data_IF_284475624049
#
_entry.id   IF_284475624049
#
_cell.length_a   1.000
_cell.length_b   1.000
_cell.length_c   1.000
_cell.angle_alpha   90.00
_cell.angle_beta   90.00
_cell.angle_gamma   90.00
#
_symmetry.space_group_name_H-M   'P 1'
#
loop_
_entity.id
_entity.type
_entity.pdbx_description
1 polymer ?
#
# COMPACT_ATOMS: atom_id res chain seq x y z
N UNK A 1 -10.09 -37.76 -30.86
CA UNK A 1 -10.60 -35.99 -30.23
C UNK A 1 -9.24 -36.28 -29.20
N UNK A 2 -8.22 -35.09 -29.71
CA UNK A 2 -7.05 -34.68 -29.04
C UNK A 2 -7.12 -33.66 -27.74
N UNK A 3 -6.99 -33.99 -26.84
CA UNK A 3 -6.84 -32.91 -25.47
C UNK A 3 -5.51 -32.45 -25.61
N UNK A 4 -5.59 -31.02 -25.79
CA UNK A 4 -4.21 -30.44 -25.97
C UNK A 4 -4.00 -30.18 -24.19
N UNK A 5 -3.11 -30.71 -23.86
CA UNK A 5 -2.54 -30.11 -22.20
C UNK A 5 -1.85 -28.36 -22.34
N UNK A 6 -2.25 -27.64 -22.24
CA UNK A 6 -1.59 -26.40 -22.14
C UNK A 6 -0.57 -26.56 -20.64
N UNK A 7 0.25 -27.12 -21.48
CA UNK A 7 1.55 -26.90 -19.90
C UNK A 7 1.83 -25.42 -20.01
N UNK A 8 1.61 -25.02 -18.69
CA UNK A 8 1.67 -23.77 -18.41
C UNK A 8 3.36 -23.60 -17.59
N UNK A 9 4.31 -23.12 -18.43
CA UNK A 9 5.83 -23.58 -17.63
C UNK A 9 5.72 -22.46 -16.60
N UNK A 10 6.96 -22.81 -15.73
CA UNK A 10 7.05 -22.15 -14.35
C UNK A 10 7.29 -20.95 -14.56
N UNK A 11 7.85 -20.25 -15.81
CA UNK A 11 8.24 -18.77 -16.22
C UNK A 11 6.77 -18.07 -16.37
N UNK A 12 5.64 -18.88 -17.12
CA UNK A 12 4.64 -18.29 -17.37
C UNK A 12 3.98 -18.03 -15.95
N UNK A 13 3.90 -18.57 -15.25
CA UNK A 13 3.50 -18.97 -13.70
C UNK A 13 3.90 -17.95 -13.22
N UNK A 14 5.16 -17.68 -13.14
CA UNK A 14 6.04 -16.65 -12.35
C UNK A 14 5.44 -14.82 -12.80
N UNK A 15 5.31 -15.02 -13.96
CA UNK A 15 4.99 -14.10 -14.75
C UNK A 15 4.04 -13.61 -14.28
N UNK A 16 2.65 -14.31 -14.83
CA UNK A 16 1.26 -14.54 -13.92
C UNK A 16 1.00 -13.61 -12.93
N UNK A 17 1.71 -14.37 -11.81
CA UNK A 17 2.04 -13.83 -10.87
C UNK A 17 2.47 -12.36 -9.95
N UNK A 18 3.30 -11.90 -10.97
CA UNK A 18 4.07 -11.03 -10.54
C UNK A 18 3.36 -10.01 -11.06
N UNK A 19 2.51 -10.08 -12.65
CA UNK A 19 1.69 -8.89 -12.73
C UNK A 19 0.82 -8.81 -11.82
N UNK A 20 0.56 -9.85 -10.74
CA UNK A 20 -0.07 -9.49 -9.43
C UNK A 20 0.26 -9.16 -8.36
N UNK A 21 1.52 -8.57 -8.22
CA UNK A 21 2.27 -8.07 -6.97
C UNK A 21 2.27 -6.57 -7.04
N UNK A 22 1.21 -5.99 -8.42
CA UNK A 22 1.16 -4.48 -8.29
C UNK A 22 -0.42 -4.28 -8.42
N UNK A 23 -0.95 -5.34 -7.98
CA UNK A 23 -2.84 -5.83 -8.03
C UNK A 23 -3.27 -7.21 -8.92
N UNK A 24 -4.02 -7.27 -8.35
CA UNK A 24 -4.69 -8.83 -8.88
C UNK A 24 -4.11 -10.35 -8.79
N UNK A 25 -4.67 -10.47 -7.59
CA UNK A 25 -4.34 -12.61 -7.91
C UNK A 25 -5.59 -12.64 -8.63
N UNK A 26 -5.47 -13.98 -9.39
CA UNK A 26 -6.41 -14.74 -10.25
C UNK A 26 -7.19 -15.85 -9.23
N UNK A 27 -7.79 -16.06 -8.97
CA UNK A 27 -8.33 -17.64 -8.40
C UNK A 27 -8.83 -18.14 -9.08
N UNK A 28 -8.45 -19.53 -9.01
CA UNK A 28 -9.25 -20.77 -9.94
C UNK A 28 -10.75 -20.78 -10.22
N UNK A 29 -11.19 -21.08 -10.76
CA UNK A 29 -12.77 -21.39 -11.07
C UNK A 29 -13.49 -22.03 -11.08
N UNK A 30 -14.75 -21.82 -10.21
CA UNK A 30 -15.71 -22.68 -9.47
C UNK A 30 -16.85 -22.46 -10.18
N UNK A 31 -17.32 -23.03 -10.95
CA UNK A 31 -18.75 -22.88 -11.87
C UNK A 31 -20.07 -21.93 -11.32
N UNK A 32 -20.12 -22.15 -12.63
CA UNK A 32 -22.29 -21.32 -12.54
C UNK A 32 -22.75 -20.47 -11.54
N UNK A 33 -22.09 -19.26 -11.93
CA UNK A 33 -23.17 -18.23 -11.64
C UNK A 33 -22.43 -17.71 -12.56
N UNK A 34 -23.19 -16.03 -12.91
CA UNK A 34 -23.11 -15.00 -13.67
C UNK A 34 -21.19 -14.69 -13.53
N UNK A 35 -19.98 -14.85 -14.49
CA UNK A 35 -19.09 -14.44 -13.99
C UNK A 35 -18.52 -13.28 -13.15
N UNK A 36 -18.02 -13.24 -12.19
CA UNK A 36 -17.67 -11.54 -11.94
C UNK A 36 -16.48 -11.21 -12.48
N UNK A 37 -16.87 -9.75 -13.33
CA UNK A 37 -15.91 -9.28 -13.80
C UNK A 37 -14.14 -9.42 -13.49
N UNK A 38 -12.99 -9.66 -14.08
CA UNK A 38 -11.99 -9.91 -13.51
C UNK A 38 -11.64 -8.83 -13.06
N UNK A 39 -10.74 -9.46 -11.82
CA UNK A 39 -10.70 -7.83 -10.49
C UNK A 39 -9.81 -6.81 -11.13
N UNK A 40 -8.99 -7.26 -12.47
CA UNK A 40 -8.22 -6.22 -13.15
C UNK A 40 -8.95 -6.16 -14.18
N UNK A 41 -9.20 -4.75 -14.69
CA UNK A 41 -9.24 -4.89 -16.11
C UNK A 41 -8.03 -4.27 -17.01
N UNK A 42 -7.86 -4.86 -17.88
CA UNK A 42 -6.29 -4.06 -18.69
C UNK A 42 -7.56 -3.46 -19.66
N UNK A 43 -6.89 -2.09 -20.32
CA UNK A 43 -7.35 -1.72 -21.78
C UNK A 43 -6.58 -2.41 -22.79
N UNK A 44 -7.22 -1.98 -23.98
CA UNK A 44 -6.30 -2.56 -25.03
C UNK A 44 -4.84 -2.77 -25.58
N UNK A 45 -4.05 -1.89 -24.43
CA UNK A 45 -2.67 -1.34 -24.49
C UNK A 45 -2.52 -2.25 -23.32
N UNK A 46 -2.76 -2.89 -22.45
CA UNK A 46 -2.29 -3.69 -21.14
C UNK A 46 -2.00 -2.68 -20.13
N UNK A 47 -2.81 -1.65 -19.98
CA UNK A 47 -2.43 -1.26 -18.89
C UNK A 47 -3.99 -1.30 -17.27
N UNK A 48 -3.53 -1.37 -16.36
CA UNK A 48 -4.59 -1.55 -15.22
C UNK A 48 -5.42 -0.14 -15.32
N UNK A 49 -7.01 -0.53 -15.65
CA UNK A 49 -7.89 0.60 -15.41
C UNK A 49 -8.89 0.05 -14.66
N UNK A 50 -8.62 0.89 -13.00
CA UNK A 50 -9.28 0.67 -12.21
C UNK A 50 -10.80 1.63 -11.73
N UNK A 51 -10.85 2.72 -12.33
CA UNK A 51 -12.29 3.43 -12.39
C UNK A 51 -12.47 4.08 -14.24
N UNK A 52 -13.29 4.82 -14.40
CA UNK A 52 -13.21 5.45 -15.42
C UNK A 52 -12.72 6.29 -15.65
N UNK A 53 -12.12 6.73 -14.10
CA UNK A 53 -10.85 8.03 -13.98
C UNK A 53 -9.53 8.03 -13.61
N UNK A 54 -9.39 6.38 -13.33
CA UNK A 54 -8.47 6.30 -13.19
C UNK A 54 -7.52 4.73 -13.56
N UNK A 55 -6.35 5.38 -14.08
CA UNK A 55 -5.41 4.36 -14.66
C UNK A 55 -4.01 4.08 -13.78
N UNK A 56 -3.39 2.83 -13.97
CA UNK A 56 -2.23 2.90 -14.18
C UNK A 56 -1.33 2.12 -15.49
N UNK A 57 -0.13 2.85 -15.80
CA UNK A 57 0.30 2.28 -16.56
C UNK A 57 1.05 1.37 -16.28
N UNK A 58 1.00 0.39 -17.64
CA UNK A 58 2.09 -1.09 -16.68
C UNK A 58 3.45 -1.09 -18.25
N UNK A 59 4.49 -1.63 -17.29
CA UNK A 59 5.27 -1.42 -18.33
C UNK A 59 4.99 -2.95 -19.66
N UNK A 60 5.88 -2.51 -20.19
CA UNK A 60 5.58 -3.89 -21.46
C UNK A 60 6.43 -5.19 -20.90
N UNK A 61 6.04 -6.73 -21.11
CA UNK A 61 5.87 -7.77 -20.69
C UNK A 61 7.47 -8.24 -20.78
N UNK A 62 7.74 -7.77 -21.77
CA UNK A 62 9.03 -8.02 -22.44
C UNK A 62 10.24 -7.26 -21.81
N UNK A 63 10.06 -6.00 -20.70
CA UNK A 63 10.60 -4.98 -19.99
C UNK A 63 10.12 -4.91 -18.19
N UNK A 64 9.57 -5.94 -18.21
CA UNK A 64 9.36 -6.90 -16.52
C UNK A 64 10.30 -6.97 -15.61
N UNK A 65 11.43 -7.00 -15.74
CA UNK A 65 13.12 -6.77 -15.22
C UNK A 65 14.02 -6.24 -15.47
N UNK A 66 14.10 -4.72 -16.24
CA UNK A 66 15.16 -4.39 -16.24
C UNK A 66 15.79 -4.44 -15.19
N UNK A 67 17.44 -4.38 -15.66
CA UNK A 67 18.40 -3.83 -14.76
C UNK A 67 18.20 -2.47 -14.48
N UNK A 68 17.92 -1.88 -13.26
CA UNK A 68 18.20 -0.58 -12.65
C UNK A 68 19.04 -0.19 -12.23
N UNK A 69 19.60 1.57 -12.41
CA UNK A 69 20.64 2.30 -11.63
C UNK A 69 19.83 2.66 -10.48
N UNK A 70 18.55 2.93 -10.90
CA UNK A 70 17.47 3.70 -9.65
C UNK A 70 16.36 3.16 -9.52
N UNK A 71 15.82 2.45 -8.66
CA UNK A 71 15.13 1.36 -8.44
C UNK A 71 13.55 2.58 -7.57
N UNK A 72 13.18 3.28 -8.29
CA UNK A 72 11.92 3.82 -7.91
C UNK A 72 10.21 3.87 -7.65
N UNK A 73 10.45 2.97 -8.03
CA UNK A 73 8.76 2.16 -8.07
C UNK A 73 7.94 1.61 -7.43
N UNK A 74 8.71 1.38 -6.46
CA UNK A 74 8.10 0.46 -5.24
C UNK A 74 7.71 0.75 -3.97
N UNK A 75 8.36 2.46 -3.55
CA UNK A 75 7.79 2.93 -2.37
C UNK A 75 8.82 1.77 -0.76
N UNK A 76 9.41 1.68 -1.13
CA UNK A 76 10.65 0.85 -0.29
C UNK A 76 11.37 2.12 0.14
N UNK A 77 12.32 1.78 1.40
CA UNK A 77 13.07 2.43 1.81
C UNK A 77 14.69 2.20 1.52
N UNK A 78 15.38 2.70 0.62
CA UNK A 78 16.39 2.33 0.20
C UNK A 78 17.93 2.17 0.97
N UNK A 79 17.14 2.57 2.46
CA UNK A 79 18.34 2.19 3.03
C UNK A 79 18.77 0.70 4.36
N UNK A 80 17.54 -0.22 3.74
CA UNK A 80 17.27 -1.08 4.29
C UNK A 80 16.62 -1.38 5.45
N UNK A 81 16.91 -2.54 6.19
CA UNK A 81 16.45 -2.37 7.56
C UNK A 81 17.50 -1.99 8.36
N UNK A 82 16.94 -1.82 9.53
CA UNK A 82 18.06 -0.86 10.78
C UNK A 82 19.11 -2.27 10.77
N UNK A 83 20.07 -1.83 11.29
CA UNK A 83 21.64 -2.43 11.77
C UNK A 83 20.94 -3.82 12.86
N UNK A 84 20.11 -3.34 13.73
CA UNK A 84 19.46 -4.01 14.68
C UNK A 84 18.47 -5.04 14.37
N UNK A 85 17.70 -4.42 13.65
CA UNK A 85 16.94 -5.38 12.44
C UNK A 85 17.09 -6.53 11.38
N UNK A 86 18.47 -6.02 11.21
CA UNK A 86 19.19 -7.46 10.40
C UNK A 86 20.12 -8.08 11.25
N UNK A 87 21.12 -7.59 11.90
CA UNK A 87 21.54 -8.70 13.28
C UNK A 87 20.35 -9.75 13.74
N UNK A 88 19.40 -8.94 14.31
CA UNK A 88 18.15 -9.98 14.80
C UNK A 88 17.78 -10.62 14.07
N UNK A 89 17.71 -10.57 12.28
CA UNK A 89 17.42 -11.65 11.42
C UNK A 89 18.35 -12.69 11.36
N UNK A 90 19.89 -11.81 11.41
CA UNK A 90 20.45 -13.17 10.72
C UNK A 90 20.90 -14.03 11.63
N UNK A 91 21.02 -13.78 12.88
CA UNK A 91 21.24 -14.54 14.43
C UNK A 91 20.14 -15.47 14.72
N UNK A 92 18.66 -15.18 14.40
CA UNK A 92 17.83 -16.35 14.65
C UNK A 92 17.48 -16.92 13.26
N UNK A 93 18.03 -16.94 12.08
CA UNK A 93 17.85 -17.31 10.94
C UNK A 93 18.16 -19.08 10.75
N UNK A 94 18.74 -19.38 11.83
CA UNK A 94 18.89 -20.88 11.99
C UNK A 94 17.96 -22.00 12.50
N UNK A 95 16.68 -20.93 13.42
CA UNK A 95 15.66 -21.27 14.21
C UNK A 95 14.54 -21.17 13.12
N UNK A 96 14.64 -21.04 11.56
CA UNK A 96 13.51 -20.78 10.29
C UNK A 96 12.93 -22.24 10.81
N UNK A 97 13.31 -23.64 11.14
CA UNK A 97 12.77 -24.68 10.77
C UNK A 97 11.55 -24.73 11.88
N UNK A 98 11.64 -23.71 13.04
CA UNK A 98 10.15 -23.99 13.75
C UNK A 98 9.55 -22.98 13.59
N UNK A 99 8.06 -22.94 13.97
CA UNK A 99 7.12 -21.97 14.08
C UNK A 99 7.00 -21.00 15.02
N UNK A 100 6.89 -19.73 15.13
CA UNK A 100 7.41 -18.30 15.88
C UNK A 100 5.97 -18.29 17.08
N UNK A 101 5.91 -19.10 17.04
CA UNK A 101 4.66 -18.86 18.06
C UNK A 101 5.05 -18.34 19.56
N UNK A 102 5.41 -18.48 20.03
CA UNK A 102 5.91 -17.61 21.11
C UNK A 102 6.75 -16.08 21.06
N UNK A 103 7.21 -16.33 19.86
CA UNK A 103 7.90 -14.66 19.51
C UNK A 103 7.32 -13.94 18.91
N UNK A 104 5.61 -14.15 18.21
CA UNK A 104 4.67 -13.77 18.00
C UNK A 104 3.90 -13.10 18.79
N UNK A 105 3.51 -13.82 20.06
CA UNK A 105 2.80 -12.99 20.85
C UNK A 105 3.77 -12.02 21.65
N UNK A 106 4.95 -12.60 21.90
CA UNK A 106 5.43 -11.24 22.44
C UNK A 106 5.91 -9.93 21.42
N UNK A 107 5.86 -10.19 20.25
CA UNK A 107 5.85 -9.34 19.11
C UNK A 107 4.40 -8.46 19.54
N UNK A 108 3.30 -9.11 19.34
CA UNK A 108 1.78 -8.43 19.92
C UNK A 108 1.50 -7.71 20.87
N UNK A 109 2.83 -8.59 21.76
CA UNK A 109 2.42 -7.52 23.03
C UNK A 109 3.08 -6.26 22.93
N UNK A 110 4.15 -5.66 22.23
CA UNK A 110 5.17 -5.34 22.03
C UNK A 110 4.42 -4.31 21.12
N UNK A 111 3.70 -4.39 20.12
CA UNK A 111 3.02 -3.72 19.81
C UNK A 111 1.96 -2.94 20.22
N UNK A 112 0.95 -3.62 20.49
CA UNK A 112 0.18 -3.34 21.75
C UNK A 112 0.66 -2.30 22.74
N UNK A 113 1.74 -2.59 23.55
CA UNK A 113 2.01 -1.66 24.69
C UNK A 113 2.60 -0.63 23.49
N UNK A 114 2.80 -0.38 22.35
CA UNK A 114 3.15 0.89 21.56
C UNK A 114 2.56 1.76 21.26
N UNK A 115 1.34 0.88 20.82
CA UNK A 115 0.16 1.55 20.36
C UNK A 115 -0.74 2.10 20.99
N UNK A 116 -0.64 1.59 22.83
CA UNK A 116 -1.55 1.92 23.71
C UNK A 116 -2.72 1.36 24.08
N UNK A 117 -3.01 0.09 23.41
CA UNK A 117 -4.05 -0.73 23.11
C UNK A 117 -3.92 -1.91 24.03
N UNK A 118 -4.44 -3.10 24.48
CA UNK A 118 -4.80 -4.23 24.62
C UNK A 118 -4.11 -5.25 23.40
N UNK A 119 -3.51 -6.49 23.83
CA UNK A 119 -2.97 -7.60 22.94
C UNK A 119 -4.56 -7.97 21.95
N UNK A 120 -5.73 -8.10 22.28
CA UNK A 120 -6.62 -8.78 21.80
C UNK A 120 -6.75 -7.80 21.01
N UNK A 121 -6.47 -6.72 20.48
CA UNK A 121 -6.85 -5.56 19.92
C UNK A 121 -5.51 -5.89 18.66
N UNK A 122 -4.95 -6.56 18.38
CA UNK A 122 -4.02 -6.57 17.43
C UNK A 122 -4.03 -7.95 16.38
N UNK A 123 -4.15 -7.55 15.30
CA UNK A 123 -3.58 -8.88 14.45
C UNK A 123 -2.45 -8.73 13.64
N UNK A 124 -1.54 -9.81 13.88
CA UNK A 124 -0.29 -9.71 12.78
C UNK A 124 -0.79 -10.19 11.31
N UNK A 125 -0.25 -10.16 10.34
CA UNK A 125 0.02 -10.47 9.11
C UNK A 125 1.45 -10.58 8.31
N UNK A 126 1.39 -11.34 6.87
CA UNK A 126 2.70 -11.27 6.48
C UNK A 126 2.67 -9.89 5.60
N UNK A 127 3.02 -8.65 5.86
CA UNK A 127 2.44 -7.17 5.36
C UNK A 127 1.22 -6.96 5.70
N UNK A 128 1.07 -5.29 5.61
CA UNK A 128 -0.03 -4.96 5.84
C UNK A 128 -1.46 -5.33 4.63
N UNK A 129 -1.23 -5.80 3.15
CA UNK A 129 -1.52 -5.91 2.34
C UNK A 129 -2.13 -7.23 2.32
N UNK A 130 -1.64 -8.18 3.28
CA UNK A 130 -1.95 -9.29 3.14
C UNK A 130 -3.45 -9.32 4.14
N UNK A 131 -3.73 -8.39 5.08
CA UNK A 131 -4.67 -8.00 5.98
C UNK A 131 -5.38 -6.83 5.24
N UNK A 132 -5.33 -6.41 4.43
CA UNK A 132 -6.36 -5.66 3.57
C UNK A 132 -6.86 -6.12 2.81
N UNK A 133 -6.44 -7.36 2.08
CA UNK A 133 -7.14 -8.46 1.20
C UNK A 133 -7.77 -8.99 1.86
N UNK A 134 -7.63 -9.81 3.33
CA UNK A 134 -8.03 -10.88 4.04
C UNK A 134 -9.59 -9.78 4.14
N UNK A 135 -8.72 -8.65 5.21
CA UNK A 135 -10.31 -7.62 5.16
C UNK A 135 -11.58 -7.64 4.08
N UNK A 136 -10.76 -7.06 2.93
CA UNK A 136 -12.01 -7.56 1.84
C UNK A 136 -12.73 -8.87 1.74
N UNK A 137 -12.04 -10.09 1.52
CA UNK A 137 -12.65 -11.23 1.48
C UNK A 137 -13.46 -11.21 2.22
N UNK A 138 -13.73 -11.19 3.92
CA UNK A 138 -14.60 -10.97 5.02
C UNK A 138 -15.84 -10.53 5.21
N UNK A 139 -15.39 -9.09 4.83
CA UNK A 139 -16.45 -8.16 4.73
C UNK A 139 -17.05 -8.08 3.20
N UNK A 140 -17.03 -8.97 2.63
CA UNK A 140 -17.49 -8.91 0.87
C UNK A 140 -17.49 -10.28 0.33
N UNK A 141 -17.70 -11.19 1.10
CA UNK A 141 -18.05 -12.44 0.82
C UNK A 141 -19.58 -12.47 0.15
N UNK A 142 -20.27 -11.89 1.02
CA UNK A 142 -21.75 -11.89 0.52
C UNK A 142 -22.20 -10.53 -0.15
N UNK A 143 -21.08 -10.44 -1.06
CA UNK A 143 -21.48 -9.02 -1.83
C UNK A 143 -21.63 -7.58 -1.04
N UNK A 144 -22.10 -5.93 -1.58
CA UNK A 144 -22.41 -5.39 -1.16
C UNK A 144 -21.42 -4.17 -1.68
N UNK A 145 -20.89 -3.00 -0.87
CA UNK A 145 -20.40 -1.80 -1.81
C UNK A 145 -18.96 -1.41 -0.48
N UNK A 146 -17.63 -1.14 -1.08
CA UNK A 146 -17.17 -0.36 -0.53
C UNK A 146 -16.70 0.92 -1.08
N UNK A 147 -16.79 2.04 -0.01
CA UNK A 147 -16.75 3.49 -0.55
C UNK A 147 -15.14 3.81 -0.28
N UNK A 148 -14.38 4.38 -1.39
CA UNK A 148 -13.20 5.01 -0.65
C UNK A 148 -13.13 5.79 -1.54
N UNK A 149 -11.69 7.13 -2.07
CA UNK A 149 -11.03 8.19 -2.41
C UNK A 149 -10.97 7.13 -3.74
N UNK A 150 -10.95 8.29 -4.81
CA UNK A 150 -10.50 7.82 -6.51
C UNK A 150 -9.33 8.87 -6.77
N UNK A 151 -8.25 9.00 -6.92
CA UNK A 151 -7.68 7.84 -6.41
C UNK A 151 -7.12 7.21 -5.38
N UNK A 152 -6.99 5.83 -5.17
CA UNK A 152 -6.22 5.62 -3.77
C UNK A 152 -5.66 3.94 -3.94
N UNK A 153 -5.26 3.64 -3.06
CA UNK A 153 -4.34 2.35 -3.14
C UNK A 153 -5.48 1.09 -2.93
N UNK A 154 -5.02 0.25 -4.16
CA UNK A 154 -6.20 -0.67 -4.78
C UNK A 154 -6.48 -2.04 -4.47
N UNK A 155 -5.29 -2.53 -3.29
CA UNK A 155 -5.02 -3.90 -2.76
C UNK A 155 -6.80 -4.47 -2.37
N UNK A 156 -7.18 -3.73 -1.23
CA UNK A 156 -8.59 -3.99 -0.58
C UNK A 156 -9.66 -3.35 -1.57
N UNK A 157 -9.54 -2.83 -3.05
CA UNK A 157 -10.94 -2.45 -3.65
C UNK A 157 -10.61 -3.51 -4.38
N UNK A 158 -9.30 -3.84 -5.19
CA UNK A 158 -9.11 -4.79 -6.03
C UNK A 158 -10.17 -6.40 -5.73
N UNK A 159 -9.78 -6.94 -4.41
CA UNK A 159 -10.09 -7.79 -3.60
C UNK A 159 -11.77 -8.06 -3.40
N UNK A 160 -12.33 -6.72 -3.28
CA UNK A 160 -13.26 -6.70 -2.70
C UNK A 160 -14.34 -7.00 -3.94
N UNK A 161 -13.64 -6.47 -5.53
CA UNK A 161 -14.57 -6.27 -6.47
C UNK A 161 -14.50 -7.89 -6.58
N UNK A 162 -13.16 -8.56 -7.11
CA UNK A 162 -12.80 -9.59 -7.30
C UNK A 162 -13.90 -11.09 -6.45
N UNK A 163 -14.23 -10.38 -5.10
CA UNK A 163 -15.10 -11.61 -4.42
C UNK A 163 -16.93 -10.89 -4.58
N UNK A 164 -17.21 -9.97 -5.52
CA UNK A 164 -18.40 -9.76 -5.72
C UNK A 164 -18.69 -8.35 -5.49
N UNK A 165 -17.86 -7.97 -4.46
CA UNK A 165 -18.56 -6.36 -3.98
C UNK A 165 -18.24 -5.43 -5.77
N UNK A 166 -19.00 -3.99 -4.87
CA UNK A 166 -18.68 -2.73 -6.04
C UNK A 166 -18.14 -1.90 -5.22
N UNK A 167 -17.18 -1.09 -5.88
CA UNK A 167 -16.32 -0.15 -5.32
C UNK A 167 -17.13 1.03 -5.73
N UNK A 168 -17.52 2.28 -4.99
CA UNK A 168 -17.89 3.87 -4.69
C UNK A 168 -16.79 4.49 -4.69
N UNK A 169 -16.18 5.43 -5.95
CA UNK A 169 -14.97 6.13 -6.12
C UNK A 169 -15.72 7.29 -5.89
N UNK A 170 -15.12 7.81 -4.84
CA UNK A 170 -15.24 9.31 -4.46
C UNK A 170 -14.28 10.12 -4.90
N UNK A 171 -14.23 10.96 -5.98
CA UNK A 171 -13.25 12.06 -5.96
C UNK A 171 -12.20 12.52 -5.05
N UNK A 172 -11.17 12.61 -5.21
CA UNK A 172 -10.33 13.71 -4.16
C UNK A 172 -10.51 14.99 -4.13
N UNK A 173 -10.56 16.04 -3.11
CA UNK A 173 -10.76 17.31 -3.51
C UNK A 173 -9.25 18.20 -4.46
N UNK A 174 -9.85 19.48 -4.52
CA UNK A 174 -8.72 19.93 -5.31
C UNK A 174 -7.27 19.94 -4.61
N UNK A 175 -7.38 19.92 -2.95
CA UNK A 175 -6.26 20.19 -2.00
C UNK A 175 -5.32 18.62 -2.09
N UNK A 176 -5.95 17.49 -2.81
CA UNK A 176 -5.65 16.08 -2.84
C UNK A 176 -6.44 15.88 -1.63
N UNK A 177 -7.10 16.24 -0.62
CA UNK A 177 -7.61 14.99 0.14
C UNK A 177 -8.59 14.74 0.18
N UNK A 178 -9.19 14.00 1.15
CA UNK A 178 -10.39 12.97 0.92
C UNK A 178 -11.71 14.08 1.20
N UNK A 179 -12.60 13.75 -0.47
CA UNK A 179 -13.86 14.54 0.49
C UNK A 179 -14.63 13.59 0.95
N UNK A 180 -14.39 13.96 2.77
CA UNK A 180 -15.05 12.98 3.89
C UNK A 180 -16.76 13.03 3.79
N UNK A 181 -17.15 14.62 3.17
CA UNK A 181 -19.11 14.72 3.19
C UNK A 181 -19.54 14.07 1.82
N UNK A 182 -18.52 13.80 1.27
CA UNK A 182 -19.19 13.33 -0.15
C UNK A 182 -19.10 11.73 0.06
N UNK A 183 -17.65 11.25 0.54
CA UNK A 183 -17.89 9.84 1.18
C UNK A 183 -18.79 9.47 2.08
N UNK A 184 -19.04 10.08 3.09
CA UNK A 184 -20.01 9.96 3.64
C UNK A 184 -21.73 9.78 2.98
N UNK A 185 -22.12 10.90 2.37
CA UNK A 185 -22.90 11.04 1.53
C UNK A 185 -23.39 9.79 0.37
N UNK A 186 -21.97 9.06 0.13
CA UNK A 186 -22.03 7.32 -0.69
C UNK A 186 -22.43 6.43 0.18
N UNK A 187 -22.53 6.26 1.28
CA UNK A 187 -22.77 5.28 2.25
C UNK A 187 -24.58 4.76 1.98
N UNK A 188 -24.48 3.84 1.94
CA UNK A 188 -25.94 3.00 1.86
C UNK A 188 -26.16 1.81 2.38
N UNK A 189 -27.15 1.26 2.47
CA UNK A 189 -27.55 0.16 3.42
C UNK A 189 -26.68 -1.15 2.61
N UNK A 190 -25.96 -1.31 2.15
CA UNK A 190 -25.35 -2.32 0.84
C UNK A 190 -23.88 -2.02 1.25
N UNK A 191 -23.49 -1.01 1.85
CA UNK A 191 -21.70 -0.18 2.39
C UNK A 191 -21.67 -1.47 3.27
N UNK A 192 -20.48 -2.06 3.29
CA UNK A 192 -20.10 -3.27 3.98
C UNK A 192 -18.54 -2.83 4.95
N UNK A 193 -18.15 -1.39 4.03
CA UNK A 193 -16.57 -0.92 4.79
C UNK A 193 -16.69 0.66 3.73
N UNK A 194 -16.21 1.32 4.41
CA UNK A 194 -15.21 2.66 4.12
C UNK A 194 -14.05 2.48 4.16
N UNK A 195 -12.88 2.92 3.13
CA UNK A 195 -11.47 2.70 3.26
C UNK A 195 -11.03 3.82 2.80
N UNK A 196 -10.07 4.49 3.64
CA UNK A 196 -9.20 5.46 3.61
C UNK A 196 -7.92 4.97 3.89
N UNK A 197 -6.90 5.66 2.74
CA UNK A 197 -5.38 5.51 2.63
C UNK A 197 -5.20 6.60 3.28
N UNK A 198 -4.40 7.28 4.51
CA UNK A 198 -4.01 8.31 5.14
C UNK A 198 -2.60 8.14 6.23
N UNK A 199 -1.63 8.83 5.39
CA UNK A 199 -1.51 9.59 3.98
C UNK A 199 -1.48 8.46 2.53
N UNK A 200 -2.04 9.28 1.44
CA UNK A 200 -2.82 8.79 0.83
C UNK A 200 -1.82 8.08 -0.18
N UNK A 201 -1.92 7.04 -1.18
CA UNK A 201 -1.18 6.80 -2.14
C UNK A 201 -1.89 6.27 -3.71
N UNK A 202 -1.98 6.73 -4.73
CA UNK A 202 -0.71 7.28 -5.08
C UNK A 202 -0.31 9.10 -5.01
N UNK A 203 -0.92 9.68 -4.34
CA UNK A 203 -0.96 11.10 -4.18
C UNK A 203 0.08 11.39 -3.46
N UNK A 204 0.48 10.99 -2.24
CA UNK A 204 1.06 11.43 -0.77
C UNK A 204 0.51 12.05 -0.42
N UNK A 205 -0.53 13.07 -0.45
CA UNK A 205 -1.47 13.51 -0.14
C UNK A 205 -2.10 13.58 2.05
N UNK A 206 -2.20 14.07 2.71
CA UNK A 206 -3.28 14.26 3.89
C UNK A 206 -4.40 14.78 3.68
N UNK A 207 -5.16 14.05 4.27
CA UNK A 207 -6.52 14.59 5.30
C UNK A 207 -6.24 15.44 6.71
N UNK A 208 -7.02 16.25 6.85
CA UNK A 208 -7.15 16.63 7.92
C UNK A 208 -7.40 15.82 9.31
N UNK A 209 -6.45 16.03 10.27
CA UNK A 209 -6.39 14.81 11.05
C UNK A 209 -7.53 15.01 12.50
N UNK A 210 -8.30 16.26 12.21
CA UNK A 210 -9.36 16.78 13.13
C UNK A 210 -10.82 16.27 12.54
N UNK A 211 -10.63 16.24 11.25
CA UNK A 211 -11.39 16.34 10.68
C UNK A 211 -11.95 14.37 9.86
N UNK A 212 -10.76 13.78 9.90
CA UNK A 212 -10.67 12.51 9.88
C UNK A 212 -11.01 11.58 11.52
N UNK A 213 -10.49 12.27 11.98
CA UNK A 213 -11.54 11.70 13.39
C UNK A 213 -12.92 11.95 13.53
N UNK A 214 -12.95 13.19 13.45
CA UNK A 214 -14.49 13.20 13.46
C UNK A 214 -15.47 12.33 12.60
N UNK A 215 -14.80 12.16 11.82
CA UNK A 215 -15.53 11.51 10.59
C UNK A 215 -15.20 9.82 10.90
N UNK A 216 -14.20 9.32 11.40
CA UNK A 216 -14.21 7.91 11.65
C UNK A 216 -14.91 7.47 12.61
N UNK A 217 -15.29 8.52 13.87
CA UNK A 217 -16.07 8.63 14.72
C UNK A 217 -17.59 8.06 14.39
N UNK A 218 -18.31 9.10 13.64
CA UNK A 218 -19.31 8.88 13.71
C UNK A 218 -19.71 7.66 12.55
N UNK A 219 -18.98 7.71 11.46
CA UNK A 219 -19.34 6.58 10.35
C UNK A 219 -19.15 5.54 11.07
N UNK A 220 -18.28 4.95 11.78
CA UNK A 220 -18.23 3.64 12.32
C UNK A 220 -18.99 3.17 13.48
N UNK A 221 -20.13 4.06 13.72
CA UNK A 221 -21.85 3.53 14.10
C UNK A 221 -22.20 2.95 13.31
N UNK A 222 -22.05 3.26 12.14
CA UNK A 222 -22.94 2.63 10.99
C UNK A 222 -22.21 1.43 10.29
N UNK A 223 -21.25 2.15 9.91
CA UNK A 223 -20.64 1.15 9.00
C UNK A 223 -18.57 1.11 9.70
N UNK A 224 -18.26 0.06 9.33
CA UNK A 224 -16.66 0.04 9.99
C UNK A 224 -16.01 1.16 9.09
N UNK A 225 -14.79 1.44 9.52
CA UNK A 225 -14.01 2.28 8.67
C UNK A 225 -12.76 1.49 8.53
N UNK A 226 -12.06 1.44 7.56
CA UNK A 226 -10.51 0.65 7.65
C UNK A 226 -9.32 1.88 7.17
N UNK A 227 -8.59 2.27 7.77
CA UNK A 227 -7.40 3.32 7.62
C UNK A 227 -6.03 2.59 7.81
N UNK A 228 -5.30 2.74 6.53
CA UNK A 228 -4.54 2.27 5.93
C UNK A 228 -3.80 3.03 5.92
N UNK A 229 -2.53 3.26 7.46
CA UNK A 229 -2.00 4.65 7.77
C UNK A 229 -0.15 3.64 7.39
N UNK A 230 0.03 2.97 6.06
CA UNK A 230 1.31 2.31 6.12
C UNK A 230 2.28 3.54 5.81
N UNK A 231 2.27 5.03 5.68
CA UNK A 231 3.13 6.33 5.51
C UNK A 231 3.12 6.96 6.77
N UNK A 232 2.23 6.94 7.55
CA UNK A 232 2.01 7.68 8.93
C UNK A 232 3.43 7.87 9.55
N UNK A 233 4.25 6.67 10.00
CA UNK A 233 5.34 7.05 10.52
C UNK A 233 6.76 8.02 9.81
N UNK A 234 6.29 8.30 8.49
CA UNK A 234 6.71 9.80 8.09
C UNK A 234 6.42 11.14 8.47
N UNK A 235 5.48 10.97 8.52
CA UNK A 235 5.48 12.17 9.66
C UNK A 235 6.20 12.39 11.04
N UNK A 236 6.47 13.42 11.17
CA UNK A 236 6.96 14.45 12.43
C UNK A 236 5.60 14.10 13.30
N UNK A 237 5.52 13.18 14.72
CA UNK A 237 5.05 12.93 15.42
C UNK A 237 3.43 12.28 15.04
N UNK A 238 3.90 11.30 13.70
CA UNK A 238 2.80 10.54 13.10
C UNK A 238 1.85 9.69 14.33
N UNK A 239 2.13 9.41 15.51
CA UNK A 239 1.94 8.59 16.19
C UNK A 239 0.43 9.46 16.90
N UNK A 240 0.80 10.97 17.04
CA UNK A 240 -0.65 11.54 17.35
C UNK A 240 -1.19 12.07 16.00
N UNK A 241 -1.34 11.41 15.32
CA UNK A 241 -2.10 11.54 14.17
C UNK A 241 -2.62 10.15 13.65
N UNK A 242 -2.53 9.50 14.58
CA UNK A 242 -3.35 7.94 14.46
C UNK A 242 -4.68 7.85 14.50
N UNK A 243 -5.50 6.99 14.15
CA UNK A 243 -7.09 6.70 14.28
C UNK A 243 -6.78 5.81 15.43
N UNK A 244 -5.97 5.19 16.04
CA UNK A 244 -6.11 4.05 17.43
C UNK A 244 -6.85 3.96 18.38
N UNK A 245 -6.80 5.53 18.66
CA UNK A 245 -7.67 6.18 19.85
C UNK A 245 -9.31 5.93 19.91
N UNK A 246 -9.24 5.61 18.81
CA UNK A 246 -10.49 5.61 18.54
C UNK A 246 -10.84 3.85 18.82
N UNK A 247 -10.13 3.27 18.67
CA UNK A 247 -10.45 1.91 19.23
C UNK A 247 -10.56 1.49 20.57
N UNK A 248 -9.83 2.39 21.55
CA UNK A 248 -9.91 2.27 22.54
C UNK A 248 -11.58 3.11 23.48
N UNK A 249 -11.78 3.77 22.44
CA UNK A 249 -13.23 4.73 22.55
C UNK A 249 -14.12 3.79 22.09
N UNK A 250 -14.20 2.46 21.30
CA UNK A 250 -15.04 1.54 20.82
C UNK A 250 -15.69 1.63 19.80
N UNK A 251 -15.29 2.34 19.42
CA UNK A 251 -15.71 2.80 17.45
C UNK A 251 -14.35 1.40 16.75
N UNK A 252 -15.73 1.50 15.88
CA UNK A 252 -15.13 0.14 14.86
C UNK A 252 -14.38 0.57 14.19
N UNK A 253 -13.11 0.70 14.27
CA UNK A 253 -11.81 1.12 12.95
C UNK A 253 -11.17 0.26 12.34
N UNK A 254 -10.57 -0.11 11.89
CA UNK A 254 -9.58 -0.95 11.47
C UNK A 254 -8.25 0.21 10.94
N UNK A 255 -7.62 -0.41 11.96
CA UNK A 255 -5.94 0.40 11.75
C UNK A 255 -5.34 -0.04 10.88
N UNK A 256 -4.95 0.02 9.49
CA UNK A 256 -3.20 -0.88 9.22
C UNK A 256 -1.85 0.01 9.28
N UNK A 257 -0.69 -1.03 9.43
CA UNK A 257 0.53 -0.58 9.89
C UNK A 257 1.13 -1.35 9.32
N UNK A 258 2.57 -1.20 9.01
CA UNK A 258 3.49 -1.61 7.96
C UNK A 258 4.91 -1.68 8.29
N UNK A 259 5.95 -2.86 8.20
CA UNK A 259 7.02 -2.50 8.90
C UNK A 259 8.31 -2.36 7.12
N UNK A 260 7.16 -2.52 6.35
CA UNK A 260 7.67 -2.61 4.98
C UNK A 260 8.18 -1.36 4.57
N UNK A 261 7.87 -0.02 5.28
CA UNK A 261 7.87 1.38 4.81
C UNK A 261 8.77 2.10 5.20
N UNK A 262 8.88 2.84 6.49
CA UNK A 262 10.10 3.54 7.06
C UNK A 262 10.92 2.36 7.66
N UNK A 263 10.62 1.00 8.32
CA UNK A 263 11.45 0.01 9.01
C UNK A 263 12.36 -0.58 7.69
N UNK A 264 12.18 -0.50 6.11
CA UNK A 264 12.61 -0.53 5.59
C UNK A 264 12.58 -2.45 5.39
N UNK A 265 11.78 -3.43 6.01
CA UNK A 265 11.56 -4.58 6.43
C UNK A 265 10.42 -4.77 4.90
N UNK A 266 10.70 -4.30 3.94
CA UNK A 266 9.45 -4.87 2.96
C UNK A 266 9.30 -6.26 2.52
N UNK A 267 10.64 -6.86 2.32
CA UNK A 267 11.29 -8.07 1.88
C UNK A 267 10.99 -9.16 2.85
N UNK A 268 10.61 -8.57 3.66
CA UNK A 268 10.29 -9.26 5.47
C UNK A 268 8.86 -10.10 6.01
N UNK A 269 8.30 -8.96 4.91
CA UNK A 269 6.53 -9.65 4.95
C UNK A 269 6.38 -9.35 6.62
N UNK A 270 6.27 -8.28 7.22
CA UNK A 270 5.31 -7.51 8.26
C UNK A 270 4.62 -6.52 8.45
N UNK A 271 3.38 -7.19 8.96
CA UNK A 271 2.31 -5.84 9.02
C UNK A 271 1.07 -6.11 10.36
N UNK A 272 0.25 -5.70 10.71
CA UNK A 272 -0.24 -5.13 11.45
C UNK A 272 -1.58 -4.85 11.52
N UNK A 273 -2.91 -5.11 12.14
CA UNK A 273 -3.99 -4.17 12.16
C UNK A 273 -4.32 -4.21 13.74
N UNK A 274 -4.79 -2.94 14.14
CA UNK A 274 -5.47 -2.22 15.55
C UNK A 274 -7.13 -2.11 15.10
N UNK A 275 -7.41 -3.08 16.03
CA UNK A 275 -9.24 -3.01 15.70
C UNK A 275 -9.56 -3.77 17.00
N UNK A 276 -10.98 -3.85 17.28
CA UNK A 276 -11.85 -4.15 18.32
C UNK A 276 -11.85 -5.79 18.24
N UNK A 277 -12.10 -5.85 19.44
CA UNK A 277 -11.51 -7.67 19.34
C UNK A 277 -12.76 -8.20 18.42
N UNK A 278 -14.10 -7.74 18.78
CA UNK A 278 -15.12 -8.29 17.57
C UNK A 278 -14.90 -8.21 16.27
N UNK A 279 -14.22 -7.45 15.55
CA UNK A 279 -13.70 -7.34 14.54
C UNK A 279 -12.37 -8.40 14.36
N UNK A 280 -11.89 -7.93 14.99
CA UNK A 280 -10.84 -9.21 15.19
C UNK A 280 -11.04 -10.63 14.90
N UNK A 281 -11.54 -10.91 15.59
CA UNK A 281 -12.84 -12.16 15.54
C UNK A 281 -13.73 -12.93 14.64
N UNK A 282 -13.98 -11.70 13.91
CA UNK A 282 -14.71 -11.51 12.61
C UNK A 282 -13.49 -12.26 11.91
N UNK A 283 -12.41 -11.65 11.23
CA UNK A 283 -11.76 -11.68 10.51
C UNK A 283 -11.02 -13.10 10.57
N UNK A 284 -10.63 -13.49 12.10
CA UNK A 284 -9.97 -14.40 12.32
C UNK A 284 -10.80 -16.13 11.90
N UNK A 285 -12.05 -16.08 11.83
CA UNK A 285 -12.52 -16.95 11.33
C UNK A 285 -12.40 -17.75 10.05
N UNK A 286 -11.44 -17.01 9.06
CA UNK A 286 -11.24 -17.07 7.69
C UNK A 286 -9.64 -17.23 7.72
N UNK A 287 -8.65 -16.38 8.73
CA UNK A 287 -7.30 -15.95 8.90
C UNK A 287 -6.76 -16.56 9.87
N UNK A 288 -5.77 -16.84 9.23
CA UNK A 288 -4.95 -17.50 10.74
C UNK A 288 -3.93 -16.06 11.30
N UNK A 289 -4.34 -15.43 10.88
CA UNK A 289 -3.05 -14.28 11.35
C UNK A 289 -1.59 -14.06 11.13
N UNK A 290 -0.74 -13.67 11.63
CA UNK A 290 0.79 -14.08 11.75
C UNK A 290 1.25 -14.81 11.72
N UNK A 291 0.80 -16.11 11.42
CA UNK A 291 1.58 -17.90 10.96
C UNK A 291 2.23 -17.63 9.35
N UNK A 292 1.80 -16.97 8.96
CA UNK A 292 2.70 -16.54 7.67
C UNK A 292 3.79 -15.36 7.81
N UNK A 293 4.04 -15.07 9.04
CA UNK A 293 5.55 -14.61 9.65
C UNK A 293 6.62 -15.61 9.84
N UNK A 294 7.65 -15.71 9.12
CA UNK A 294 8.86 -16.39 9.19
C UNK A 294 9.38 -15.83 10.65
N UNK A 295 9.81 -16.89 11.56
CA UNK A 295 10.44 -16.44 13.03
C UNK A 295 11.78 -15.38 12.89
N UNK A 296 12.78 -15.17 11.85
CA UNK A 296 13.73 -14.47 11.82
C UNK A 296 13.01 -12.50 11.23
N UNK A 297 11.89 -12.87 10.52
CA UNK A 297 10.67 -11.83 10.72
C UNK A 297 10.54 -10.87 11.86
N UNK A 298 10.20 -11.94 12.55
CA UNK A 298 9.46 -11.54 14.07
C UNK A 298 10.29 -11.15 14.84
N UNK A 299 11.58 -11.67 14.91
CA UNK A 299 12.72 -10.85 15.44
C UNK A 299 13.10 -9.85 15.17
N UNK A 300 13.38 -9.53 13.68
CA UNK A 300 14.05 -8.25 12.97
C UNK A 300 12.91 -7.12 13.26
N UNK A 301 11.60 -7.61 13.67
CA UNK A 301 10.52 -6.97 13.61
C UNK A 301 10.40 -5.67 15.05
N UNK A 302 10.79 -6.93 16.25
CA UNK A 302 10.90 -6.77 17.33
C UNK A 302 11.91 -5.87 17.62
N UNK A 303 13.25 -5.68 16.73
CA UNK A 303 14.09 -4.90 16.90
C UNK A 303 14.28 -3.69 16.33
N UNK A 304 13.64 -3.52 15.61
CA UNK A 304 12.97 -2.46 14.29
C UNK A 304 12.31 -1.28 15.37
N UNK A 305 11.65 -2.24 16.19
CA UNK A 305 10.46 -1.44 16.93
C UNK A 305 12.08 -0.24 17.97
N UNK A 306 12.65 -0.80 18.21
CA UNK A 306 13.86 -0.25 19.41
C UNK A 306 14.79 0.57 18.55
N UNK A 307 14.88 0.95 17.71
CA UNK A 307 15.73 1.48 16.70
C UNK A 307 15.34 2.65 16.34
N UNK A 308 14.85 3.58 17.52
CA UNK A 308 14.55 4.66 17.46
C UNK A 308 15.43 5.69 16.43
N UNK A 309 16.91 5.57 16.32
CA UNK A 309 17.64 6.45 15.72
C UNK A 309 17.46 6.28 14.22
N UNK A 310 17.30 5.10 13.58
CA UNK A 310 17.15 4.44 12.48
C UNK A 310 15.72 5.30 11.78
N UNK A 311 15.09 5.02 13.01
CA UNK A 311 13.61 5.68 12.16
C UNK A 311 13.69 7.24 11.69
N UNK A 312 14.25 8.18 12.74
CA UNK A 312 14.53 9.81 12.81
C UNK A 312 15.51 9.95 11.50
N UNK A 313 16.83 8.98 11.52
CA UNK A 313 17.27 9.19 10.36
C UNK A 313 16.62 8.50 9.02
N UNK A 314 15.86 7.76 8.84
CA UNK A 314 15.05 7.38 7.52
C UNK A 314 14.14 8.49 7.21
N UNK A 315 13.20 9.28 8.25
CA UNK A 315 12.51 10.37 8.07
C UNK A 315 13.26 11.17 7.34
N UNK A 316 14.52 12.20 7.92
CA UNK A 316 15.60 13.05 7.67
C UNK A 316 15.94 13.00 6.29
N UNK A 317 16.68 11.51 5.61
CA UNK A 317 17.29 11.11 4.18
C UNK A 317 15.85 11.20 3.06
N UNK A 318 14.65 11.12 3.67
CA UNK A 318 13.46 10.64 3.06
C UNK A 318 13.26 12.35 2.45
N UNK A 319 13.32 13.10 3.60
CA UNK A 319 12.37 14.87 3.41
C UNK A 319 13.80 15.47 2.77
N UNK A 320 15.41 15.12 3.11
CA UNK A 320 15.89 15.67 2.28
C UNK A 320 15.78 15.60 0.68
N UNK A 321 16.01 13.76 0.82
CA UNK A 321 15.39 13.63 -0.97
C UNK A 321 14.73 14.00 -1.56
N UNK A 322 13.05 14.32 -0.85
CA UNK A 322 12.07 15.17 -1.52
C UNK A 322 12.14 16.35 -1.91
N UNK A 323 12.97 17.10 -0.96
CA UNK A 323 13.31 18.71 -1.19
C UNK A 323 13.98 18.74 -2.52
N UNK A 324 15.08 18.16 -2.53
CA UNK A 324 15.86 17.84 -3.44
C UNK A 324 15.37 18.15 -4.96
N UNK A 325 14.17 16.78 -4.78
CA UNK A 325 13.37 16.20 -6.14
C UNK A 325 12.41 17.45 -6.42
N UNK A 326 11.88 17.93 -4.98
CA UNK A 326 10.59 19.48 -5.21
C UNK A 326 11.63 20.49 -6.39
N UNK A 327 13.08 20.76 -5.68
CA UNK A 327 14.19 21.65 -6.24
C UNK A 327 14.24 21.71 -7.75
N UNK A 328 14.28 20.57 -8.19
CA UNK A 328 14.78 19.94 -9.38
C UNK A 328 13.88 20.25 -10.69
N UNK A 329 12.46 19.77 -9.89
CA UNK A 329 11.24 19.68 -10.65
C UNK A 329 10.70 21.06 -10.87
N UNK A 330 11.06 22.30 -10.30
CA UNK A 330 10.95 23.70 -10.40
C UNK A 330 11.91 24.49 -11.08
N UNK A 331 12.92 23.72 -11.32
CA UNK A 331 13.91 24.24 -12.35
C UNK A 331 13.66 23.73 -13.64
N UNK A 332 12.88 22.59 -13.66
CA UNK A 332 12.48 21.96 -14.85
C UNK A 332 11.16 22.55 -15.65
N UNK A 333 10.79 23.48 -14.61
CA UNK A 333 9.31 24.25 -14.86
C UNK A 333 7.92 23.61 -14.20
N UNK A 334 8.50 22.53 -13.72
CA UNK A 334 7.36 21.70 -13.25
C UNK A 334 6.85 22.34 -11.74
N UNK A 335 5.85 22.84 -11.45
CA UNK A 335 5.46 23.58 -9.85
C UNK A 335 3.76 23.02 -9.98
N UNK A 336 3.83 22.23 -10.34
CA UNK A 336 2.50 21.44 -10.41
C UNK A 336 2.11 19.98 -9.15
N UNK A 337 2.93 19.87 -9.01
CA UNK A 337 3.56 18.49 -7.83
C UNK A 337 2.59 18.98 -6.64
N UNK A 338 1.69 17.38 -6.14
CA UNK A 338 1.22 17.15 -4.89
C UNK A 338 2.30 17.32 -3.97
N UNK A 339 2.10 18.19 -2.54
CA UNK A 339 2.94 18.22 -1.85
C UNK A 339 2.69 16.67 -0.83
N UNK A 340 3.73 16.17 -0.39
CA UNK A 340 3.81 14.70 0.11
C UNK A 340 4.28 14.75 1.55
N UNK A 341 3.64 13.74 1.81
CA UNK A 341 3.84 13.41 3.44
C UNK A 341 4.50 12.03 3.69
N UNK A 342 4.86 11.71 2.51
CA UNK A 342 5.20 10.05 1.92
C UNK A 342 6.69 9.78 1.79
N UNK A 343 7.17 8.56 1.35
CA UNK A 343 8.76 8.29 0.85
C UNK A 343 8.28 8.12 -0.50
N UNK A 344 7.33 9.13 -1.54
CA UNK A 344 7.48 9.43 -2.86
C UNK A 344 6.61 10.72 -3.22
N UNK A 345 6.25 11.47 -4.35
CA UNK A 345 6.04 12.29 -4.95
C UNK A 345 4.86 12.02 -6.34
N UNK A 346 4.16 13.08 -6.21
CA UNK A 346 3.37 12.82 -7.43
C UNK A 346 3.60 13.99 -8.54
N UNK A 347 3.80 14.00 -9.94
CA UNK A 347 3.89 15.39 -10.57
C UNK A 347 3.47 15.18 -11.69
N UNK A 348 2.37 16.15 -12.18
CA UNK A 348 2.21 15.82 -13.86
C UNK A 348 3.45 15.40 -15.03
N UNK A 349 3.10 14.34 -15.78
CA UNK A 349 4.05 14.66 -17.05
C UNK A 349 3.17 14.44 -18.02
N UNK A 350 3.41 15.40 -19.80
CA UNK A 350 2.53 16.02 -20.66
C UNK A 350 2.36 14.32 -21.70
N UNK A 351 3.53 13.94 -21.86
CA UNK A 351 3.63 12.60 -22.90
C UNK A 351 3.06 11.63 -21.90
N UNK A 352 2.39 10.56 -23.11
CA UNK A 352 2.02 9.29 -22.26
C UNK A 352 2.42 8.35 -21.54
N UNK A 353 1.76 8.20 -20.57
CA UNK A 353 2.56 7.37 -19.58
C UNK A 353 3.24 6.06 -20.15
N UNK A 354 2.89 5.03 -20.86
CA UNK A 354 3.75 4.28 -21.00
C UNK A 354 4.84 4.75 -21.81
N UNK A 355 4.68 5.54 -22.84
CA UNK A 355 6.09 5.97 -23.35
C UNK A 355 6.90 6.53 -22.64
N UNK A 356 6.39 7.51 -21.15
CA UNK A 356 7.57 7.58 -20.35
C UNK A 356 8.04 6.98 -19.32
N UNK A 357 7.68 6.09 -19.17
CA UNK A 357 7.73 4.58 -18.31
C UNK A 357 9.58 4.03 -19.46
N UNK A 358 9.12 3.72 -20.74
CA UNK A 358 9.93 3.26 -21.48
C UNK A 358 11.12 4.29 -21.81
N UNK A 359 11.00 5.12 -21.53
CA UNK A 359 12.50 6.31 -21.59
C UNK A 359 12.84 6.46 -20.41
N UNK A 360 12.38 6.09 -19.07
CA UNK A 360 12.67 6.38 -18.10
C UNK A 360 13.66 4.87 -18.04
N UNK A 361 13.33 4.16 -18.43
CA UNK A 361 13.50 2.50 -18.41
C UNK A 361 15.06 2.15 -18.94
N UNK A 362 14.71 3.13 -20.31
CA UNK A 362 16.23 2.87 -21.23
C UNK A 362 16.76 4.03 -20.80
N UNK A 363 16.53 4.91 -19.75
CA UNK A 363 17.66 5.21 -18.64
C UNK A 363 17.75 4.64 -17.66
N UNK A 364 17.54 3.25 -17.19
CA UNK A 364 17.86 2.73 -16.20
C UNK A 364 16.99 3.33 -15.12
N UNK A 365 15.91 3.68 -15.07
CA UNK A 365 15.28 4.64 -13.51
C UNK A 365 13.53 3.72 -14.18
N UNK A 366 13.50 3.17 -12.84
CA UNK A 366 12.26 2.50 -12.33
C UNK A 366 11.00 3.83 -12.25
N UNK A 367 10.19 4.26 -12.49
CA UNK A 367 9.34 5.01 -11.84
C UNK A 367 7.59 4.10 -11.92
N UNK A 368 6.72 4.46 -11.66
CA UNK A 368 5.63 4.64 -11.72
C UNK A 368 4.76 5.57 -12.83
N UNK A 369 3.65 5.21 -13.47
CA UNK A 369 2.97 6.20 -14.01
C UNK A 369 1.94 5.86 -14.11
N UNK A 370 0.34 7.22 -14.01
CA UNK A 370 -0.94 7.17 -13.66
C UNK A 370 -1.21 7.99 -14.50
N UNK A 371 -2.57 7.88 -14.75
CA UNK A 371 -3.84 8.91 -15.47
C UNK A 371 -5.09 8.50 -14.33
N UNK A 372 -4.96 10.26 -13.70
CA UNK A 372 -6.62 10.50 -13.02
C UNK A 372 -6.54 12.18 -13.11
N UNK A 373 -7.66 12.42 -13.36
CA UNK A 373 -8.17 13.76 -13.06
C UNK A 373 -7.76 13.77 -14.54
N UNK A 374 -8.04 13.78 -15.92
CA UNK A 374 -7.43 14.06 -17.11
C UNK A 374 -5.94 14.08 -17.29
N UNK A 375 -5.12 14.10 -16.32
CA UNK A 375 -4.01 13.97 -16.20
C UNK A 375 -2.94 13.31 -16.19
N UNK A 376 -1.96 12.95 -16.92
CA UNK A 376 -1.03 11.90 -16.71
C UNK A 376 -0.28 12.27 -15.69
N UNK A 377 0.17 11.39 -14.71
CA UNK A 377 1.25 11.56 -13.36
C UNK A 377 2.56 10.62 -13.29
N UNK A 378 3.97 11.38 -13.17
CA UNK A 378 4.69 9.86 -12.93
C UNK A 378 4.96 10.23 -10.99
N UNK A 379 5.04 8.92 -10.76
CA UNK A 379 4.97 8.89 -8.88
C UNK A 379 6.76 8.20 -9.08
N UNK A 380 7.17 9.00 -8.55
CA UNK A 380 8.59 8.41 -8.19
C UNK A 380 8.85 8.36 -6.43
N UNK A 381 9.27 7.08 -6.08
CA UNK A 381 9.84 7.02 -4.53
C UNK A 381 10.85 7.44 -4.47
N UNK A 382 11.13 8.38 -3.22
CA UNK A 382 12.34 8.33 -2.84
C UNK A 382 13.92 7.43 -2.16
N UNK A 383 13.97 7.78 -2.74
CA UNK A 383 15.56 6.59 -3.34
C UNK A 383 17.12 7.21 -2.02
N UNK A 384 18.27 6.74 -2.25
CA UNK A 384 19.02 7.27 -1.65
C UNK A 384 19.18 8.65 -2.99
N UNK A 385 20.36 10.04 -2.20
CA UNK A 385 20.45 10.54 -2.96
C UNK A 385 21.31 10.60 -4.45
N UNK A 386 22.19 9.89 -4.68
CA UNK A 386 22.37 9.26 -5.73
C UNK A 386 21.74 8.77 -6.79
N UNK A 387 20.36 8.29 -6.32
CA UNK A 387 19.44 7.53 -7.10
C UNK A 387 18.76 8.83 -7.34
N UNK A 388 18.41 9.47 -6.51
CA UNK A 388 17.74 10.77 -7.26
C UNK A 388 18.23 11.45 -7.93
N UNK A 389 19.76 11.72 -7.97
CA UNK A 389 20.01 12.65 -8.82
C UNK A 389 20.42 12.17 -10.11
N UNK A 390 20.70 10.60 -10.53
CA UNK A 390 20.19 9.94 -11.35
C UNK A 390 18.66 9.91 -12.12
N UNK A 391 17.96 9.92 -11.27
CA UNK A 391 16.17 10.02 -11.17
C UNK A 391 16.45 11.68 -12.37
N UNK A 392 16.69 12.57 -11.46
CA UNK A 392 16.49 13.83 -12.16
C UNK A 392 17.17 14.07 -13.67
N UNK A 393 18.57 13.39 -13.66
CA UNK A 393 19.64 13.63 -15.15
C UNK A 393 18.41 13.25 -15.85
N UNK A 394 17.94 11.86 -15.62
CA UNK A 394 17.04 10.99 -16.80
C UNK A 394 16.05 11.76 -17.18
N UNK A 395 15.29 12.39 -15.97
CA UNK A 395 13.85 13.43 -16.62
C UNK A 395 13.89 14.14 -17.39
N UNK A 396 14.97 14.80 -16.63
CA UNK A 396 15.69 16.18 -17.60
C UNK A 396 15.47 15.61 -18.96
N UNK A 397 16.31 14.66 -19.19
CA UNK A 397 16.65 14.02 -20.99
C UNK A 397 15.68 14.02 -21.75
N UNK A 398 14.48 13.14 -20.64
CA UNK A 398 12.90 13.08 -21.18
C UNK A 398 11.95 14.03 -21.47
N UNK A 399 12.49 15.12 -20.94
CA UNK A 399 11.25 16.20 -21.14
C UNK A 399 12.05 17.53 -21.88
N UNK A 400 13.37 17.07 -22.41
CA UNK A 400 14.03 17.92 -22.86
C UNK A 400 13.61 17.38 -24.64
#
# INVERSE_FOLDING_TARGET
MGTTSTNINRRDWIRKSMLTAGGAMALPYIGLAERPKAPLTLDREGNAVYSPFFKEYLPKPDALFPELEAKLNANENPYGPSPMALEAFKSSASGGNRYAWRELFQLVDKIAAFEGVESKNIMMGPGSSDLLEKTAMVFFMNGGNVVSADPAYMSLIQVAESVGASWKPVPLKEDWSHDLKAMEEAIDDDTKLVYICNPNNPTGSMTDHKELVDFCSRVSERVPVFVDEAYLWFLDEGAKKSMVSLVNEGKDVIIARTFSKIHGMAGLRVGYIVALEETLNRLQKITRGGMGISLPSVYAAMAAMDDAAFLEKSRNLNAECREYVYQSLEKMGITSYVPSSTSFIIFPIEMEGRAFLEQMTELKVGVRAFQFMDQNWCRVSMGTMDEMKTFTAALDKVLA
#
